data_IF_898287956601
#
_entry.id   IF_898287956601
#
_cell.length_a   1.000
_cell.length_b   1.000
_cell.length_c   1.000
_cell.angle_alpha   90.00
_cell.angle_beta   90.00
_cell.angle_gamma   90.00
#
_symmetry.space_group_name_H-M   'P 1'
#
loop_
_entity.id
_entity.type
_entity.pdbx_description
1 polymer ?
#
# COMPACT_ATOMS: atom_id res chain seq x y z
N UNK A 1 14.94 11.26 14.38
CA UNK A 1 15.05 10.87 13.10
C UNK A 1 14.53 9.92 12.28
N UNK A 2 14.52 10.14 11.17
CA UNK A 2 12.98 9.67 10.68
C UNK A 2 14.25 7.72 10.38
N UNK A 3 13.33 6.76 10.85
CA UNK A 3 13.46 5.73 10.32
C UNK A 3 14.14 4.76 9.07
N UNK A 4 12.89 5.17 8.32
CA UNK A 4 12.11 4.91 7.09
C UNK A 4 11.50 5.71 6.13
N UNK A 5 11.15 6.00 4.79
CA UNK A 5 9.92 6.76 4.18
C UNK A 5 9.47 5.80 3.44
N UNK A 6 8.00 5.97 3.41
CA UNK A 6 6.80 5.10 2.45
C UNK A 6 6.91 5.89 1.14
N UNK A 7 6.57 5.68 0.30
CA UNK A 7 6.39 6.64 -0.96
C UNK A 7 4.98 5.97 -1.55
N UNK A 8 3.90 6.25 -1.42
CA UNK A 8 2.85 6.04 -2.65
C UNK A 8 2.74 6.83 -4.05
N UNK A 9 1.03 6.48 -4.66
CA UNK A 9 1.60 7.40 -6.03
C UNK A 9 0.60 8.70 -5.27
N UNK A 10 -0.27 8.43 -4.64
CA UNK A 10 -1.35 9.47 -3.70
C UNK A 10 -1.24 9.90 -2.33
N UNK A 11 -1.76 10.83 -2.33
CA UNK A 11 -1.92 10.83 -0.14
C UNK A 11 -3.25 10.40 -0.35
N UNK A 12 -4.56 9.90 -0.97
CA UNK A 12 -5.18 8.73 -0.47
C UNK A 12 -4.51 7.10 -0.34
N UNK A 13 -3.76 6.78 -1.05
CA UNK A 13 -2.77 5.57 -0.66
C UNK A 13 -2.34 5.74 1.06
N UNK A 14 -1.47 6.98 0.85
CA UNK A 14 -0.91 7.31 2.67
C UNK A 14 -2.32 7.46 3.43
N UNK A 15 -3.56 7.89 3.14
CA UNK A 15 -4.55 7.47 4.45
C UNK A 15 -4.50 6.19 4.85
N UNK A 16 -5.15 5.37 3.40
CA UNK A 16 -5.12 3.54 3.61
C UNK A 16 -4.02 3.23 4.69
N UNK A 17 -2.49 2.99 4.57
CA UNK A 17 -1.51 2.68 4.93
C UNK A 17 -1.40 2.99 6.53
N UNK A 18 -1.62 4.35 6.21
CA UNK A 18 -1.58 5.17 7.73
C UNK A 18 -2.63 4.70 8.78
N UNK A 19 -4.14 4.11 8.47
CA UNK A 19 -4.71 3.17 9.20
C UNK A 19 -4.32 2.17 9.29
N UNK A 20 -3.98 1.18 8.22
CA UNK A 20 -3.87 -0.13 8.68
C UNK A 20 -2.43 -0.81 9.12
N UNK A 21 -1.72 0.44 9.21
CA UNK A 21 0.03 0.08 9.65
C UNK A 21 -0.27 -0.33 11.35
N UNK A 22 0.53 -0.82 11.92
CA UNK A 22 0.36 -0.72 12.97
C UNK A 22 1.05 0.83 13.83
N UNK A 23 0.44 1.22 14.53
CA UNK A 23 0.79 2.92 15.46
C UNK A 23 2.39 2.69 15.85
N UNK A 24 2.65 1.04 16.03
CA UNK A 24 4.10 1.62 16.86
C UNK A 24 5.44 1.10 15.87
N UNK A 25 4.89 0.79 14.64
CA UNK A 25 5.77 0.86 13.65
C UNK A 25 5.78 2.15 13.10
N UNK A 26 5.20 2.61 12.64
CA UNK A 26 4.96 4.05 11.76
C UNK A 26 5.11 5.65 12.68
N UNK A 27 5.73 5.03 14.23
CA UNK A 27 5.94 6.37 15.33
C UNK A 27 7.73 7.23 13.93
N UNK A 28 8.19 6.74 13.44
CA UNK A 28 9.63 6.61 13.04
C UNK A 28 9.39 6.78 11.47
N UNK A 29 8.60 6.92 11.43
CA UNK A 29 7.96 6.98 8.98
C UNK A 29 7.77 8.07 9.18
N UNK A 30 8.07 8.24 7.73
CA UNK A 30 7.71 9.64 7.01
C UNK A 30 6.95 8.71 5.63
N UNK A 31 5.41 9.69 5.73
CA UNK A 31 5.00 8.76 4.20
C UNK A 31 5.29 10.27 3.61
N UNK A 32 4.85 9.79 2.35
CA UNK A 32 5.11 11.04 1.05
C UNK A 32 4.18 10.39 -0.03
N UNK A 33 3.48 11.21 -0.69
CA UNK A 33 3.13 11.13 -1.66
C UNK A 33 4.16 11.65 -3.09
N UNK A 34 4.28 10.60 -4.24
CA UNK A 34 4.98 11.09 -4.96
C UNK A 34 3.89 11.82 -6.40
N UNK A 35 2.57 11.63 -6.46
CA UNK A 35 1.39 12.17 -7.17
C UNK A 35 1.77 11.55 -8.62
N UNK A 36 2.77 10.41 -8.91
CA UNK A 36 2.22 9.25 -10.23
C UNK A 36 3.14 8.78 -9.29
N UNK A 37 2.74 7.30 -10.39
CA UNK A 37 4.05 6.16 -10.51
C UNK A 37 5.56 5.86 -10.94
N UNK A 38 5.95 7.22 -11.98
CA UNK A 38 6.80 7.56 -12.06
C UNK A 38 7.71 8.13 -10.85
N UNK A 39 6.46 9.23 -10.51
CA UNK A 39 7.48 10.33 -9.93
C UNK A 39 7.88 9.67 -8.71
N UNK A 40 7.25 8.63 -7.97
CA UNK A 40 6.60 8.24 -6.70
C UNK A 40 8.57 7.07 -6.68
N UNK A 41 8.31 6.59 -7.87
CA UNK A 41 9.79 5.70 -8.36
C UNK A 41 11.29 6.63 -8.64
N UNK A 42 11.45 7.91 -8.95
CA UNK A 42 11.97 8.42 -9.08
C UNK A 42 12.36 9.73 -7.55
N UNK A 43 11.15 9.85 -6.87
CA UNK A 43 11.71 10.14 -5.45
C UNK A 43 12.35 8.75 -4.36
N UNK A 44 12.03 7.46 -4.94
CA UNK A 44 12.32 6.93 -3.94
C UNK A 44 14.24 6.32 -4.34
N UNK A 45 14.62 6.37 -5.30
CA UNK A 45 15.70 6.49 -5.97
C UNK A 45 16.74 7.92 -5.14
N UNK A 46 16.15 8.93 -5.52
CA UNK A 46 16.49 10.39 -4.77
C UNK A 46 16.83 9.87 -3.60
N UNK A 47 15.91 9.66 -2.82
CA UNK A 47 15.99 9.61 -1.06
C UNK A 47 17.12 8.12 -1.06
N UNK A 48 17.05 7.20 -1.62
CA UNK A 48 18.22 6.34 -1.06
C UNK A 48 19.98 6.55 -1.64
N UNK A 49 19.75 7.39 -2.62
CA UNK A 49 20.67 8.14 -3.21
C UNK A 49 21.78 9.14 -2.46
N UNK A 50 20.61 9.78 -1.75
CA UNK A 50 20.64 11.35 -1.36
C UNK A 50 20.96 11.10 0.58
N UNK A 51 19.80 10.94 0.94
CA UNK A 51 19.51 10.69 2.43
C UNK A 51 19.79 8.94 2.63
N UNK A 52 20.60 8.28 2.15
CA UNK A 52 20.63 6.81 2.47
C UNK A 52 19.92 6.17 3.93
N UNK A 53 18.63 6.83 3.19
CA UNK A 53 17.49 6.42 4.60
C UNK A 53 16.71 5.21 3.73
N UNK A 54 16.28 4.23 4.83
CA UNK A 54 16.16 2.77 3.76
C UNK A 54 14.34 3.77 3.15
N UNK A 55 13.62 2.88 2.31
CA UNK A 55 12.52 3.21 1.54
C UNK A 55 11.54 1.77 1.11
N UNK A 56 10.46 2.28 2.00
CA UNK A 56 9.29 1.19 1.12
C UNK A 56 9.06 1.99 -0.03
N UNK A 57 8.73 1.18 -1.08
CA UNK A 57 7.57 2.32 -2.17
C UNK A 57 6.23 1.14 -2.74
N UNK A 58 5.56 2.18 -2.28
CA UNK A 58 3.91 1.10 -2.49
C UNK A 58 3.62 2.25 -3.90
N UNK A 59 3.02 1.21 -4.54
CA UNK A 59 2.89 1.75 -5.98
C UNK A 59 1.52 0.27 -6.68
N UNK A 60 0.72 1.07 -7.53
CA UNK A 60 -0.79 0.04 -8.24
C UNK A 60 0.28 -1.09 -9.37
N UNK A 61 -0.07 -2.09 -9.07
CA UNK A 61 0.13 -2.90 -10.28
C UNK A 61 -0.17 -2.19 -11.68
N UNK A 62 -1.51 -1.56 -11.96
CA UNK A 62 -2.28 -1.56 -12.68
C UNK A 62 -3.21 -2.69 -13.96
N UNK A 63 -2.61 -4.00 -12.90
CA UNK A 63 -2.88 -5.19 -13.82
C UNK A 63 -3.12 -6.32 -13.00
N UNK A 64 -3.61 -7.20 -13.43
CA UNK A 64 -3.90 -8.83 -12.59
C UNK A 64 -2.98 -9.84 -13.29
N UNK A 65 -2.78 -9.52 -14.45
CA UNK A 65 -1.97 -10.22 -15.11
C UNK A 65 0.03 -10.44 -14.60
N UNK A 66 -0.10 -11.72 -13.75
CA UNK A 66 1.11 -12.13 -13.20
C UNK A 66 2.26 -11.73 -14.29
N UNK A 67 2.41 -11.90 -15.02
CA UNK A 67 4.37 -11.88 -15.61
C UNK A 67 4.10 -10.26 -16.16
N UNK A 68 3.06 -9.22 -16.25
CA UNK A 68 3.37 -7.78 -16.23
C UNK A 68 3.84 -7.07 -14.72
N UNK A 69 3.10 -7.88 -13.97
CA UNK A 69 3.20 -7.68 -12.29
C UNK A 69 4.70 -8.15 -12.12
N UNK A 70 5.15 -9.10 -12.38
CA UNK A 70 6.61 -9.89 -12.30
C UNK A 70 7.86 -8.84 -12.90
N UNK A 71 7.41 -7.67 -14.07
CA UNK A 71 8.23 -7.75 -15.16
C UNK A 71 8.28 -6.07 -14.81
N UNK A 72 7.05 -5.50 -13.87
CA UNK A 72 7.21 -4.25 -13.66
C UNK A 72 7.75 -4.43 -12.08
N UNK A 73 7.66 -5.16 -10.90
CA UNK A 73 8.54 -5.09 -9.74
C UNK A 73 9.77 -5.58 -10.17
N UNK A 74 10.32 -6.13 -10.71
CA UNK A 74 11.35 -6.93 -11.25
C UNK A 74 12.46 -5.26 -11.82
N UNK A 75 11.79 -4.82 -12.98
CA UNK A 75 12.16 -3.49 -13.32
C UNK A 75 12.87 -2.44 -12.54
N UNK A 76 11.53 -2.71 -11.57
CA UNK A 76 11.60 -1.39 -10.36
C UNK A 76 12.83 -1.62 -9.24
N UNK A 77 12.76 -2.84 -8.99
CA UNK A 77 13.85 -3.55 -7.99
C UNK A 77 15.40 -3.28 -8.49
N UNK A 78 15.52 -3.18 -9.85
CA UNK A 78 16.58 -3.22 -10.71
C UNK A 78 17.52 -1.39 -10.56
N UNK A 79 16.00 -0.61 -10.66
CA UNK A 79 16.30 0.67 -10.71
C UNK A 79 16.90 0.96 -9.10
N UNK A 80 16.00 0.81 -8.61
CA UNK A 80 16.28 1.25 -6.85
C UNK A 80 17.76 0.43 -6.45
N UNK A 81 18.16 -0.82 -6.86
CA UNK A 81 19.38 -1.63 -6.50
C UNK A 81 20.29 -0.53 -6.73
N UNK A 82 20.07 0.11 -8.05
CA UNK A 82 21.67 0.49 -8.90
C UNK A 82 21.70 1.69 -7.73
N UNK A 83 20.60 2.28 -7.00
CA UNK A 83 20.79 3.52 -6.54
C UNK A 83 21.00 3.56 -5.05
N UNK A 84 20.49 2.58 -4.19
CA UNK A 84 20.64 2.21 -3.27
C UNK A 84 21.99 1.74 -2.22
N UNK A 85 23.24 1.67 -2.61
CA UNK A 85 24.25 1.36 -2.40
C UNK A 85 24.42 0.96 -0.93
N UNK A 86 23.32 -0.26 -1.21
CA UNK A 86 23.26 -1.26 0.01
C UNK A 86 22.35 -0.57 1.15
N UNK A 87 21.54 0.83 1.12
CA UNK A 87 20.56 0.49 1.72
C UNK A 87 19.10 0.26 1.87
N UNK A 88 19.02 -0.70 2.79
CA UNK A 88 17.66 -1.87 2.43
C UNK A 88 16.17 -0.24 1.92
N UNK A 89 15.67 -1.27 0.58
CA UNK A 89 14.17 -0.98 0.32
C UNK A 89 13.74 -2.11 -0.15
N UNK A 90 12.02 -1.72 -0.07
CA UNK A 90 11.18 -2.97 -0.38
C UNK A 90 10.13 -2.09 -1.27
N UNK A 91 10.23 -3.08 -2.32
CA UNK A 91 9.02 -2.57 -3.61
C UNK A 91 7.60 -2.97 -3.58
N UNK A 92 6.81 -2.61 -2.92
CA UNK A 92 5.73 -3.49 -3.23
C UNK A 92 4.47 -2.93 -3.89
N UNK A 93 3.75 -3.93 -4.73
CA UNK A 93 2.60 -3.64 -5.79
C UNK A 93 1.30 -3.74 -5.52
N UNK A 94 0.66 -3.45 -5.32
CA UNK A 94 -0.81 -3.26 -5.48
C UNK A 94 -1.36 -3.58 -5.62
N UNK A 95 -1.71 -5.09 -5.97
CA UNK A 95 -2.84 -5.48 -7.12
C UNK A 95 -4.00 -5.88 -7.30
N UNK A 96 -4.65 -4.71 -8.21
CA UNK A 96 -4.50 -4.24 -9.66
C UNK A 96 -4.13 -2.88 -8.70
N UNK A 97 -4.73 -2.41 -7.85
CA UNK A 97 -4.79 -0.98 -7.37
C UNK A 97 -4.92 -1.30 -6.01
N UNK A 98 -4.25 -0.21 -4.61
CA UNK A 98 -4.11 0.15 -3.44
C UNK A 98 -5.85 -1.05 -2.65
N UNK A 99 -6.77 -0.39 -3.81
CA UNK A 99 -8.29 -0.07 -3.28
C UNK A 99 -8.79 -1.68 -2.70
N UNK A 100 -7.98 -3.17 -3.79
CA UNK A 100 -8.41 -4.29 -3.47
C UNK A 100 -7.85 -4.75 -2.03
N UNK A 101 -6.98 -3.87 -1.10
CA UNK A 101 -7.06 -4.18 0.80
C UNK A 101 -8.55 -3.85 1.06
N UNK A 102 -9.18 -3.52 0.42
CA UNK A 102 -10.92 -3.70 0.97
C UNK A 102 -12.05 -4.27 0.67
N UNK A 103 -11.33 -5.29 -0.94
CA UNK A 103 -11.92 -6.22 -1.47
C UNK A 103 -11.63 -7.13 -0.66
N UNK A 104 -10.74 -7.68 0.60
CA UNK A 104 -10.71 -8.80 0.80
C UNK A 104 -11.43 -8.82 1.83
N UNK A 105 -12.52 -7.96 2.60
CA UNK A 105 -13.64 -8.15 3.91
C UNK A 105 -14.52 -7.83 2.68
N UNK A 106 -15.32 -9.00 1.84
CA UNK A 106 -16.69 -8.71 1.47
C UNK A 106 -17.87 -8.24 2.42
N UNK A 107 -17.94 -8.66 3.64
CA UNK A 107 -18.73 -8.34 4.19
C UNK A 107 -18.87 -6.49 4.90
N UNK A 108 -17.69 -6.20 4.94
CA UNK A 108 -17.32 -4.62 5.27
C UNK A 108 -18.42 -4.03 4.18
N UNK A 109 -17.65 -4.35 2.93
CA UNK A 109 -18.36 -3.29 1.69
C UNK A 109 -20.07 -3.79 1.81
N UNK A 110 -20.37 -4.95 1.96
CA UNK A 110 -21.60 -5.14 1.94
C UNK A 110 -22.33 -4.27 3.19
N UNK A 111 -21.81 -3.94 4.33
CA UNK A 111 -22.19 -3.46 5.19
C UNK A 111 -22.28 -2.07 4.56
N UNK A 112 -21.08 -1.31 4.56
CA UNK A 112 -21.31 0.02 3.99
C UNK A 112 -22.34 0.18 2.44
N UNK A 113 -22.30 -0.93 2.23
CA UNK A 113 -23.22 -0.32 0.95
C UNK A 113 -24.67 -0.81 0.81
N UNK A 114 -24.76 -1.43 2.12
CA UNK A 114 -26.37 -2.27 2.62
C UNK A 114 -26.89 -3.07 1.55
N UNK A 115 -26.27 -3.64 0.95
CA UNK A 115 -26.76 -4.80 -0.30
C UNK A 115 -25.55 -5.80 0.04
N UNK A 116 -26.14 -7.00 -0.68
CA UNK A 116 -25.48 -8.08 -0.81
C UNK A 116 -24.86 -7.98 -2.07
N UNK A 117 -23.30 -8.60 -2.15
CA UNK A 117 -23.11 -8.92 -3.74
C UNK A 117 -23.16 -10.58 -3.97
N UNK A 118 -23.37 -10.63 -5.34
CA UNK A 118 -22.81 -12.20 -5.86
C UNK A 118 -21.89 -12.54 -5.82
N UNK A 119 -21.31 -13.48 -6.46
CA UNK A 119 -20.11 -13.72 -6.22
C UNK A 119 -19.42 -13.39 -7.77
N UNK A 120 -20.42 -13.59 -8.84
CA UNK A 120 -19.48 -12.83 -10.23
C UNK A 120 -19.44 -11.37 -10.18
N UNK A 121 -20.12 -10.51 -9.31
CA UNK A 121 -19.87 -9.09 -9.06
C UNK A 121 -18.83 -8.94 -7.83
N UNK A 122 -18.44 -10.04 -7.37
CA UNK A 122 -17.35 -9.62 -6.27
C UNK A 122 -15.79 -10.28 -7.64
N UNK A 123 -16.03 -11.27 -8.05
CA UNK A 123 -15.01 -11.44 -8.59
C UNK A 123 -14.76 -10.66 -9.64
N UNK A 124 -15.95 -10.01 -10.31
CA UNK A 124 -15.81 -8.52 -11.44
C UNK A 124 -14.53 -7.32 -10.46
N UNK A 125 -15.46 -7.21 -9.08
CA UNK A 125 -15.03 -6.04 -7.93
C UNK A 125 -13.57 -5.90 -8.19
N UNK A 126 -12.35 -7.69 -7.95
CA UNK A 126 -11.34 -7.79 -7.71
C UNK A 126 -10.35 -7.27 -8.76
N UNK A 127 -11.24 -6.91 -10.35
CA UNK A 127 -10.26 -6.64 -11.78
C UNK A 127 -10.36 -5.12 -11.66
N UNK A 128 -11.20 -4.61 -10.72
CA UNK A 128 -11.07 -3.05 -10.78
C UNK A 128 -11.79 -2.15 -9.69
N UNK A 129 -10.56 -3.16 -8.29
CA UNK A 129 -11.07 -2.32 -7.15
C UNK A 129 -11.86 -0.86 -6.46
N UNK A 130 -11.15 0.09 -7.47
CA UNK A 130 -11.70 1.69 -7.45
C UNK A 130 -12.57 1.68 -8.11
N UNK A 131 -12.73 1.41 -9.24
CA UNK A 131 -13.78 1.67 -10.00
C UNK A 131 -15.09 1.16 -9.77
N UNK A 132 -14.57 -0.37 -8.79
CA UNK A 132 -16.16 -0.84 -8.16
C UNK A 132 -16.80 0.00 -6.75
N UNK A 133 -15.75 0.28 -5.93
CA UNK A 133 -16.06 0.85 -5.05
C UNK A 133 -16.47 2.35 -4.93
N UNK A 134 -15.86 2.97 -6.06
CA UNK A 134 -16.95 4.41 -6.42
C UNK A 134 -18.27 4.31 -6.71
N UNK A 135 -18.68 3.16 -7.26
CA UNK A 135 -19.64 2.89 -8.27
C UNK A 135 -20.80 2.31 -7.03
N UNK A 136 -20.20 1.29 -6.01
CA UNK A 136 -21.37 0.70 -5.73
C UNK A 136 -21.67 1.56 -4.12
N UNK A 137 -20.69 2.80 -3.51
CA UNK A 137 -20.56 3.64 -2.53
C UNK A 137 -20.80 4.93 -2.92
N UNK A 138 -21.48 5.45 -3.82
CA UNK A 138 -21.88 6.47 -4.39
C UNK A 138 -20.45 7.87 -3.90
N UNK A 139 -20.08 8.36 -5.01
CA UNK A 139 -19.23 9.16 -5.17
C UNK A 139 -19.22 10.17 -4.55
N UNK A 140 -20.11 10.75 -3.86
CA UNK A 140 -20.80 11.74 -2.65
C UNK A 140 -19.93 12.52 -1.94
N UNK A 141 -18.90 11.00 -1.56
CA UNK A 141 -17.78 11.61 -0.53
C UNK A 141 -16.15 10.97 -0.80
N UNK A 142 -15.08 11.47 -0.73
CA UNK A 142 -13.95 10.31 -0.63
C UNK A 142 -14.28 9.31 -0.32
N UNK A 143 -13.87 8.04 -1.13
CA UNK A 143 -14.01 6.42 -0.95
C UNK A 143 -13.06 6.53 0.00
N UNK A 144 -12.05 6.79 0.34
CA UNK A 144 -11.53 5.59 1.80
C UNK A 144 -11.88 6.57 2.70
N UNK A 145 -12.11 7.97 3.06
CA UNK A 145 -12.93 8.73 4.35
C UNK A 145 -14.33 7.48 4.54
N UNK A 146 -15.01 7.21 3.53
CA UNK A 146 -16.27 6.94 3.72
C UNK A 146 -16.12 5.27 4.36
N UNK A 147 -14.71 4.39 3.99
CA UNK A 147 -14.07 3.05 4.11
C UNK A 147 -13.82 2.94 5.87
N UNK A 148 -12.37 4.18 5.83
CA UNK A 148 -12.06 4.09 6.90
C UNK A 148 -12.36 4.47 8.17
N UNK A 149 -14.04 5.32 7.71
CA UNK A 149 -14.48 5.96 9.11
C UNK A 149 -15.54 4.60 9.80
N UNK A 150 -15.86 3.71 8.87
CA UNK A 150 -16.63 2.33 9.51
C UNK A 150 -15.84 1.32 10.09
N UNK A 151 -14.87 1.24 9.93
CA UNK A 151 -13.67 0.25 10.13
C UNK A 151 -13.68 0.17 12.05
N UNK A 152 -13.97 -0.89 12.03
CA UNK A 152 -14.05 -1.58 13.54
C UNK A 152 -12.77 -2.26 13.09
N UNK A 153 -11.82 -2.44 14.63
CA UNK A 153 -10.58 -2.83 15.16
C UNK A 153 -10.98 -4.23 14.62
N UNK A 154 -11.74 -5.24 14.74
CA UNK A 154 -11.76 -6.77 14.36
C UNK A 154 -11.77 -6.41 12.44
N UNK A 155 -12.51 -5.18 11.89
CA UNK A 155 -12.04 -5.40 10.53
C UNK A 155 -10.29 -4.88 10.01
N UNK A 156 -9.95 -3.80 11.48
CA UNK A 156 -9.17 -3.40 10.85
C UNK A 156 -7.87 -4.45 10.77
N UNK A 157 -8.01 -5.68 11.83
CA UNK A 157 -7.22 -6.58 11.76
C UNK A 157 -7.52 -7.52 10.32
N UNK A 158 -8.92 -8.01 9.97
CA UNK A 158 -8.44 -8.56 8.74
C UNK A 158 -8.14 -8.11 7.76
N UNK A 159 -8.37 -6.37 7.35
CA UNK A 159 -7.81 -5.82 6.67
C UNK A 159 -6.14 -5.54 6.42
N UNK A 160 -5.50 -5.70 7.96
CA UNK A 160 -4.00 -6.20 8.16
C UNK A 160 -3.78 -7.22 7.61
N UNK A 161 -4.33 -8.56 7.94
CA UNK A 161 -3.47 -9.67 6.98
C UNK A 161 -3.71 -9.51 5.36
N UNK A 162 -4.09 -8.22 4.69
CA UNK A 162 -3.72 -8.28 3.43
C UNK A 162 -2.13 -8.58 3.06
N UNK A 163 -1.88 -9.46 2.64
CA UNK A 163 -0.67 -9.76 1.97
C UNK A 163 0.41 -8.36 1.54
N UNK A 164 0.16 -7.06 0.88
CA UNK A 164 0.88 -5.88 0.41
C UNK A 164 0.49 -5.12 1.80
N UNK A 165 -0.11 -5.35 3.02
CA UNK A 165 0.07 -4.96 4.01
C UNK A 165 1.40 -5.34 4.92
N UNK A 166 1.30 -6.66 5.29
CA UNK A 166 2.34 -7.77 5.66
C UNK A 166 3.37 -7.68 5.12
N UNK A 167 3.98 -7.29 3.61
CA UNK A 167 4.95 -7.36 3.18
C UNK A 167 5.49 -5.75 3.54
N UNK A 168 4.64 -4.64 3.70
CA UNK A 168 5.13 -3.45 4.25
C UNK A 168 5.83 -4.00 6.14
N UNK A 169 4.84 -4.15 6.26
CA UNK A 169 4.83 -4.86 7.71
C UNK A 169 6.02 -5.18 8.37
N UNK A 170 6.38 -6.61 7.30
CA UNK A 170 7.78 -7.42 7.71
C UNK A 170 8.81 -6.40 7.51
N UNK A 171 8.78 -5.61 6.29
CA UNK A 171 9.96 -4.71 6.04
C UNK A 171 10.28 -3.27 7.65
N UNK A 172 9.24 -3.13 7.68
CA UNK A 172 9.52 -2.40 8.79
C UNK A 172 10.00 -2.83 9.50
N UNK A 173 9.40 -4.25 10.40
CA UNK A 173 10.05 -4.74 11.25
C UNK A 173 11.63 -5.39 11.42
N UNK A 174 12.16 -5.59 9.96
CA UNK A 174 13.17 -5.77 9.92
C UNK A 174 14.47 -5.01 10.30
N UNK A 175 13.68 -3.72 10.06
CA UNK A 175 14.48 -2.40 10.18
C UNK A 175 14.98 -2.08 11.42
N UNK A 176 13.82 -2.12 12.53
CA UNK A 176 13.36 -1.64 13.41
C UNK A 176 14.46 -3.09 14.57
N UNK A 177 14.65 -4.41 14.16
CA UNK A 177 15.07 -5.26 14.65
C UNK A 177 17.08 -5.10 14.38
N UNK A 178 16.87 -4.46 13.22
CA UNK A 178 18.83 -4.12 12.77
C UNK A 178 19.10 -3.09 13.41
N UNK A 179 17.79 -2.04 13.81
CA UNK A 179 18.54 -0.75 15.08
C UNK A 179 18.94 -0.83 16.21
N UNK A 180 18.12 -2.09 16.95
CA UNK A 180 18.29 -2.52 18.65
C UNK A 180 19.71 -3.36 18.12
N UNK A 181 20.16 -3.81 16.83
CA UNK A 181 21.23 -4.68 17.28
C UNK A 181 22.60 -4.51 17.08
N UNK A 182 22.18 -2.68 17.18
CA UNK A 182 23.62 -1.92 16.48
C UNK A 182 23.53 -1.23 17.65
N UNK A 183 22.55 -0.75 18.21
CA UNK A 183 23.19 0.12 19.50
C UNK A 183 23.40 -1.18 20.89
#
# INVERSE_FOLDING_TARGET
MELAYILTEGDKDIEILQKLLPKNLTQDIQFIAGGSSYRARSLATSLLATRKTPVALVIDADTNNESQIFEKKDLINYVLNQASSGIPFQVSLAVPEIESIFLQDKSLIEKIAKRQFNDLEWQLAQSKPKEFLETVLDNKASLNDKILRNLNDDEIKILQQHPLIQEIKFFLLSLIQSSVAIN
#
